data_IF_295959608419
#
_entry.id   IF_295959608419
#
_cell.length_a   1.000
_cell.length_b   1.000
_cell.length_c   1.000
_cell.angle_alpha   90.00
_cell.angle_beta   90.00
_cell.angle_gamma   90.00
#
_symmetry.space_group_name_H-M   'P 1'
#
loop_
_entity.id
_entity.type
_entity.pdbx_description
1 polymer ?
#
# COMPACT_ATOMS: atom_id res chain seq x y z
N UNK A 1 17.16 7.84 3.08
CA UNK A 1 15.80 8.44 2.82
C UNK A 1 15.91 9.73 4.06
N UNK A 2 15.52 9.27 5.45
CA UNK A 2 15.69 10.21 6.84
C UNK A 2 16.18 11.85 6.98
N UNK A 3 17.60 11.65 6.75
CA UNK A 3 18.11 12.98 6.75
C UNK A 3 17.05 14.22 5.56
N UNK A 4 17.20 13.69 4.27
CA UNK A 4 16.58 14.23 3.55
C UNK A 4 15.11 15.07 3.98
N UNK A 5 14.35 14.42 4.50
CA UNK A 5 12.91 14.45 5.58
C UNK A 5 12.64 15.23 6.24
N UNK A 6 13.69 14.80 7.13
CA UNK A 6 14.29 15.81 8.72
C UNK A 6 14.82 17.34 7.79
N UNK A 7 15.77 17.83 7.20
CA UNK A 7 16.01 18.69 6.24
C UNK A 7 14.54 19.63 5.77
N UNK A 8 13.53 18.75 5.33
CA UNK A 8 12.49 19.94 4.47
C UNK A 8 11.37 20.28 5.28
N UNK A 9 11.60 19.32 6.68
CA UNK A 9 10.70 19.78 7.60
C UNK A 9 11.48 20.61 8.36
N UNK A 10 12.55 21.04 8.76
CA UNK A 10 13.53 21.99 9.66
C UNK A 10 13.52 23.18 8.11
N UNK A 11 13.42 23.28 7.54
CA UNK A 11 13.20 24.20 6.43
C UNK A 11 11.83 24.35 5.71
N UNK A 12 10.57 23.94 6.63
CA UNK A 12 9.10 24.53 6.55
C UNK A 12 8.68 24.06 5.48
N UNK A 13 9.20 23.47 4.51
CA UNK A 13 8.82 22.74 3.01
C UNK A 13 8.06 21.60 3.50
N UNK A 14 7.71 21.46 4.29
CA UNK A 14 6.81 20.24 4.85
C UNK A 14 6.67 19.89 5.99
N UNK A 15 5.63 19.97 6.62
CA UNK A 15 4.72 19.81 7.47
C UNK A 15 5.90 18.79 8.67
N UNK A 16 6.07 19.09 10.49
CA UNK A 16 6.44 18.44 11.23
C UNK A 16 5.34 17.13 11.20
N UNK A 17 6.22 16.05 10.78
CA UNK A 17 5.39 14.92 10.69
C UNK A 17 6.22 13.34 11.56
N UNK A 18 6.04 12.46 11.86
CA UNK A 18 6.09 11.24 12.41
C UNK A 18 5.92 10.49 10.81
N UNK A 19 7.78 9.85 10.69
CA UNK A 19 7.80 8.82 9.80
C UNK A 19 7.52 8.04 9.78
N UNK A 20 6.85 6.94 9.59
CA UNK A 20 7.32 5.34 9.73
C UNK A 20 7.43 4.75 8.76
N UNK A 21 8.52 3.83 8.89
CA UNK A 21 8.95 3.11 7.72
C UNK A 21 8.58 1.79 8.28
N UNK A 22 7.61 1.39 7.47
CA UNK A 22 7.15 -0.27 7.49
C UNK A 22 8.06 -1.20 6.95
N UNK A 23 8.28 -2.88 7.15
CA UNK A 23 8.92 -3.73 6.49
C UNK A 23 7.79 -4.15 6.23
N UNK A 24 7.68 -5.05 4.92
CA UNK A 24 6.84 -5.59 4.23
C UNK A 24 7.18 -7.23 4.10
N UNK A 25 8.63 -7.55 4.29
CA UNK A 25 9.37 -8.36 3.94
C UNK A 25 8.56 -9.85 4.57
N UNK A 26 8.73 -10.79 3.80
CA UNK A 26 8.55 -12.61 3.93
C UNK A 26 9.25 -12.81 3.47
N UNK A 27 9.74 -14.43 3.50
CA UNK A 27 10.62 -15.13 3.24
C UNK A 27 10.29 -15.92 1.65
N UNK A 28 8.68 -15.22 1.66
CA UNK A 28 7.91 -15.47 -0.02
C UNK A 28 7.69 -14.50 -0.50
N UNK A 29 8.47 -13.28 -0.38
CA UNK A 29 8.12 -11.96 -0.98
C UNK A 29 7.88 -11.12 -0.03
N UNK A 30 6.37 -10.46 -0.42
CA UNK A 30 6.12 -9.49 0.66
C UNK A 30 4.74 -9.36 0.71
N UNK A 31 4.44 -9.25 1.51
CA UNK A 31 2.57 -9.20 2.41
C UNK A 31 1.83 -8.18 2.67
N UNK A 32 2.85 -6.82 2.00
CA UNK A 32 1.46 -5.54 1.23
C UNK A 32 0.62 -5.26 2.32
N UNK A 33 0.76 -5.58 3.88
CA UNK A 33 -0.45 -5.73 4.37
C UNK A 33 -1.83 -5.75 4.36
N UNK A 34 -1.71 -7.12 2.82
CA UNK A 34 -3.02 -7.58 3.48
C UNK A 34 -2.93 -8.94 4.39
N UNK A 35 -4.69 -8.88 4.57
CA UNK A 35 -5.15 -10.11 5.14
C UNK A 35 -4.75 -11.09 4.04
N UNK A 36 -4.30 -12.76 4.56
CA UNK A 36 -4.52 -13.48 2.96
C UNK A 36 -4.19 -14.69 4.08
N UNK A 37 -4.83 -15.63 3.75
CA UNK A 37 -5.35 -17.30 4.25
C UNK A 37 -3.50 -18.01 4.13
N UNK A 38 -2.82 -17.26 3.46
CA UNK A 38 -1.38 -17.95 3.52
C UNK A 38 -0.33 -17.12 4.18
N UNK A 39 -0.16 -15.97 4.67
CA UNK A 39 0.64 -15.21 5.13
C UNK A 39 0.36 -14.64 6.53
N UNK A 40 -1.29 -14.64 6.68
CA UNK A 40 -2.15 -14.48 7.83
C UNK A 40 -2.51 -12.62 7.32
N UNK A 41 -3.45 -12.63 8.90
CA UNK A 41 -3.67 -11.26 9.06
C UNK A 41 -2.80 -9.79 9.07
N UNK A 42 -1.80 -9.22 8.51
CA UNK A 42 -1.13 -8.29 7.98
C UNK A 42 -1.95 -7.15 8.10
N UNK A 43 -2.62 -7.05 7.73
CA UNK A 43 -3.56 -5.54 7.52
C UNK A 43 -4.20 -5.21 8.85
N UNK A 44 -4.60 -6.44 9.53
CA UNK A 44 -5.31 -6.64 10.94
C UNK A 44 -4.04 -6.12 11.80
N UNK A 45 -3.11 -7.12 11.75
CA UNK A 45 -1.89 -6.54 12.78
C UNK A 45 -1.21 -4.83 12.85
N UNK A 46 -1.37 -4.94 11.58
CA UNK A 46 -1.00 -2.92 11.01
C UNK A 46 -1.49 -2.21 12.16
N UNK A 47 -3.02 -2.52 12.12
CA UNK A 47 -4.22 -1.38 12.16
C UNK A 47 -5.23 -1.64 13.48
N UNK A 48 -5.07 -2.82 14.12
CA UNK A 48 -5.27 -3.22 15.51
C UNK A 48 -4.39 -2.90 16.58
N UNK A 49 -3.52 -3.43 16.18
CA UNK A 49 -1.72 -3.83 16.93
C UNK A 49 -0.98 -2.69 16.85
N UNK A 50 -0.63 -2.77 15.49
CA UNK A 50 0.67 -2.31 15.68
C UNK A 50 0.67 -0.39 15.80
N UNK A 51 -0.43 0.54 14.87
CA UNK A 51 -0.90 1.30 15.16
C UNK A 51 -0.97 2.06 16.44
N UNK A 52 -2.25 1.63 17.55
CA UNK A 52 -2.77 1.75 18.55
C UNK A 52 -0.85 1.88 19.36
N UNK A 53 -0.01 0.25 19.07
CA UNK A 53 1.36 0.15 19.74
C UNK A 53 1.90 1.86 19.92
N UNK A 54 2.22 1.97 18.41
CA UNK A 54 2.95 3.74 18.20
C UNK A 54 2.28 4.63 18.66
N UNK A 55 1.25 4.91 18.49
CA UNK A 55 0.01 6.63 19.10
C UNK A 55 0.78 6.08 20.84
N UNK A 56 0.69 5.08 21.41
CA UNK A 56 0.76 5.08 22.82
C UNK A 56 2.55 5.57 22.89
N UNK A 57 3.19 5.39 22.57
CA UNK A 57 4.49 5.33 22.68
C UNK A 57 5.00 6.63 22.02
N UNK A 58 4.41 7.47 20.98
CA UNK A 58 4.81 8.45 20.08
C UNK A 58 3.65 9.54 20.41
N UNK A 59 4.15 10.87 20.05
CA UNK A 59 2.72 11.89 19.78
C UNK A 59 2.79 11.96 18.65
N UNK A 60 1.45 10.97 18.49
CA UNK A 60 1.08 10.91 17.31
C UNK A 60 -0.85 11.41 17.21
N UNK A 61 -1.13 12.06 16.75
CA UNK A 61 -2.69 12.33 16.56
C UNK A 61 -3.26 10.89 15.86
N UNK A 62 -4.59 11.24 16.49
CA UNK A 62 -5.40 9.57 16.43
C UNK A 62 -6.53 9.67 15.66
N UNK A 63 -6.50 10.51 14.48
CA UNK A 63 -7.98 10.94 13.43
C UNK A 63 -7.05 11.02 11.82
N UNK A 64 -8.35 10.49 10.91
CA UNK A 64 -7.96 9.86 9.91
C UNK A 64 -7.02 10.89 8.95
N UNK A 65 -7.65 11.99 9.02
CA UNK A 65 -7.04 13.30 8.68
C UNK A 65 -5.31 13.74 8.86
N UNK A 66 -5.04 13.05 9.99
CA UNK A 66 -3.69 12.71 10.59
C UNK A 66 -2.83 12.53 9.64
N UNK A 67 -3.05 11.08 9.74
CA UNK A 67 -2.33 9.62 8.74
C UNK A 67 -2.49 9.61 7.36
N UNK A 68 -1.61 9.58 7.16
CA UNK A 68 -1.42 9.75 5.43
C UNK A 68 -0.37 7.83 5.03
N UNK A 69 -0.86 7.71 3.98
CA UNK A 69 0.22 6.66 3.12
C UNK A 69 1.07 6.92 2.11
N UNK A 70 1.95 6.72 1.52
CA UNK A 70 2.99 6.49 0.62
C UNK A 70 3.69 5.31 0.16
N UNK A 71 3.56 4.70 -1.00
CA UNK A 71 4.08 3.72 -1.86
C UNK A 71 4.52 3.63 -2.80
N UNK A 72 5.13 2.72 -3.26
CA UNK A 72 5.77 2.71 -5.17
C UNK A 72 5.74 1.30 -5.45
N UNK A 73 5.24 0.69 -6.21
CA UNK A 73 4.95 -0.42 -6.55
C UNK A 73 4.47 -1.10 -6.30
N UNK A 74 4.74 -2.35 -5.76
CA UNK A 74 3.72 -3.02 -4.48
C UNK A 74 3.45 -2.80 -3.18
N UNK A 75 4.59 -1.75 -3.01
CA UNK A 75 4.00 -0.79 -1.64
C UNK A 75 3.07 0.34 -2.15
N UNK A 76 3.05 0.60 -3.57
CA UNK A 76 2.28 1.46 -3.82
C UNK A 76 0.44 0.58 -3.97
N UNK A 77 0.26 -0.44 -4.38
CA UNK A 77 -0.74 -1.28 -4.09
C UNK A 77 -0.87 -1.48 -2.79
N UNK A 78 0.07 -1.89 -2.15
CA UNK A 78 -0.01 -1.90 -0.31
C UNK A 78 -0.87 -0.82 0.39
N UNK A 79 -0.33 0.71 -0.33
CA UNK A 79 -0.91 1.94 0.26
C UNK A 79 -2.17 2.36 -0.34
N UNK A 80 -2.68 1.56 -1.29
CA UNK A 80 -4.36 2.19 -2.11
C UNK A 80 -5.08 1.20 -1.37
N UNK A 81 -4.89 -0.36 -0.92
CA UNK A 81 -5.69 -1.12 -0.57
C UNK A 81 -5.93 -0.91 0.95
N UNK A 82 -4.93 -0.32 1.44
CA UNK A 82 -4.81 -0.01 3.12
C UNK A 82 -5.82 0.84 3.03
N UNK A 83 -6.12 2.15 2.43
CA UNK A 83 -6.78 3.33 1.75
C UNK A 83 -8.29 2.69 1.45
N UNK A 84 -8.35 1.92 0.81
CA UNK A 84 -9.91 1.25 0.36
C UNK A 84 -10.48 0.85 1.76
N UNK A 85 -9.53 -0.75 2.23
CA UNK A 85 -10.26 -1.37 3.49
C UNK A 85 -10.47 -0.46 4.90
N UNK A 86 -9.36 0.56 4.92
CA UNK A 86 -9.33 1.44 6.30
C UNK A 86 -9.53 2.32 5.75
N UNK A 87 -10.60 3.25 5.11
CA UNK A 87 -11.06 4.43 5.07
C UNK A 87 -11.16 5.75 6.51
N UNK A 88 -11.72 5.22 7.42
CA UNK A 88 -11.75 5.78 8.63
C UNK A 88 -10.31 5.84 9.30
N UNK A 89 -8.86 4.98 8.81
CA UNK A 89 -7.77 5.10 9.47
C UNK A 89 -6.96 5.78 8.69
N UNK A 90 -7.35 5.79 7.26
CA UNK A 90 -6.20 6.87 6.48
C UNK A 90 -7.18 8.01 6.29
N UNK A 91 -6.69 9.19 6.16
CA UNK A 91 -7.22 10.34 5.64
C UNK A 91 -6.29 10.81 4.35
N UNK A 92 -5.64 10.06 3.69
CA UNK A 92 -5.47 9.73 1.79
C UNK A 92 -4.25 9.20 2.48
N UNK A 93 -3.99 9.20 1.01
CA UNK A 93 -3.25 7.86 0.01
C UNK A 93 -2.32 8.54 -1.45
N UNK A 94 -1.03 8.19 -1.34
CA UNK A 94 -0.27 8.83 -2.61
C UNK A 94 0.49 7.19 -2.74
N UNK A 95 -0.23 6.68 -3.92
CA UNK A 95 0.05 5.00 -4.18
C UNK A 95 0.79 5.77 -5.52
N UNK A 96 2.10 5.31 -6.21
CA UNK A 96 2.66 5.39 -7.29
C UNK A 96 3.25 4.56 -7.73
N UNK A 97 2.71 4.63 -8.94
CA UNK A 97 3.25 3.18 -9.98
C UNK A 97 2.58 1.92 -9.44
N UNK A 98 1.38 1.76 -8.94
CA UNK A 98 0.86 0.65 -7.91
C UNK A 98 0.85 -0.62 -8.89
N UNK A 99 1.07 -1.75 -8.22
CA UNK A 99 0.82 -2.91 -8.96
C UNK A 99 -0.65 -3.15 -9.18
N UNK A 100 -1.16 -3.99 -10.37
CA UNK A 100 -2.79 -3.47 -10.95
C UNK A 100 -3.95 -3.67 -9.26
N UNK A 101 -4.03 -2.64 -9.84
CA UNK A 101 -5.53 -2.15 -8.54
C UNK A 101 -6.78 -3.26 -8.79
N UNK A 102 -6.94 -3.49 -10.39
CA UNK A 102 -7.92 -4.42 -10.05
C UNK A 102 -7.49 -5.44 -11.74
N UNK A 103 -8.15 -6.02 -12.01
CA UNK A 103 -7.64 -6.97 -13.22
C UNK A 103 -8.54 -7.30 -14.28
N UNK A 104 -9.08 -5.86 -14.62
CA UNK A 104 -9.90 -5.35 -16.20
C UNK A 104 -9.04 -4.86 -17.37
N UNK A 105 -7.62 -4.44 -16.56
CA UNK A 105 -6.37 -4.70 -17.26
C UNK A 105 -5.25 -4.96 -16.71
N UNK A 106 -5.08 -6.25 -16.62
CA UNK A 106 -3.84 -6.92 -15.96
C UNK A 106 -2.74 -6.85 -16.71
N UNK A 107 -1.83 -6.03 -17.19
CA UNK A 107 -0.73 -5.89 -18.13
C UNK A 107 -1.41 -6.15 -19.65
N UNK A 108 -2.71 -5.54 -19.87
CA UNK A 108 -2.66 -5.23 -21.17
C UNK A 108 -3.98 -6.64 -21.21
N UNK A 109 -4.61 -7.38 -20.38
CA UNK A 109 -5.58 -8.59 -19.96
C UNK A 109 -6.33 -8.22 -19.20
N UNK A 110 -7.62 -8.42 -19.72
CA UNK A 110 -8.59 -8.32 -18.61
C UNK A 110 -8.78 -9.68 -18.09
N UNK A 111 -8.70 -10.37 -17.25
CA UNK A 111 -8.82 -11.06 -16.61
C UNK A 111 -10.07 -11.86 -16.45
N UNK A 112 -11.04 -10.49 -16.49
CA UNK A 112 -12.53 -10.97 -15.92
C UNK A 112 -13.13 -11.05 -17.37
N UNK A 113 -13.02 -11.43 -18.50
CA UNK A 113 -13.29 -11.40 -19.80
C UNK A 113 -13.89 -12.78 -20.12
N UNK A 114 -15.03 -12.98 -20.49
CA UNK A 114 -14.99 -14.39 -21.11
C UNK A 114 -13.63 -15.27 -21.39
N UNK A 115 -12.96 -16.38 -21.33
CA UNK A 115 -12.07 -17.14 -21.98
C UNK A 115 -10.88 -16.04 -22.19
N UNK A 116 -10.66 -15.18 -20.59
CA UNK A 116 -9.17 -14.85 -20.57
C UNK A 116 -8.32 -15.74 -20.62
N UNK A 117 -7.04 -15.01 -21.37
CA UNK A 117 -5.94 -16.24 -21.42
C UNK A 117 -4.77 -14.93 -21.61
N UNK A 118 -3.41 -15.67 -20.66
CA UNK A 118 -2.63 -14.40 -20.56
C UNK A 118 -1.52 -15.03 -21.69
N UNK A 119 -1.85 -16.29 -22.27
CA UNK A 119 -0.38 -16.61 -23.21
C UNK A 119 -0.95 -15.79 -24.63
N UNK A 120 -2.43 -16.25 -25.33
CA UNK A 120 -3.41 -16.21 -26.31
C UNK A 120 -4.34 -14.94 -26.40
N UNK A 121 -3.96 -14.44 -27.03
CA UNK A 121 -5.57 -13.24 -27.72
C UNK A 121 -6.73 -14.35 -28.38
N UNK A 122 -7.72 -13.29 -28.47
CA UNK A 122 -8.66 -14.38 -29.03
C UNK A 122 -8.72 -14.76 -30.55
N UNK A 123 -7.36 -13.85 -31.18
CA UNK A 123 -7.13 -14.27 -32.82
C UNK A 123 -6.38 -15.72 -32.60
N UNK A 124 -5.86 -16.05 -31.45
CA UNK A 124 -5.08 -17.17 -31.29
C UNK A 124 -3.57 -16.55 -31.00
N UNK A 125 -3.10 -15.30 -31.49
CA UNK A 125 -1.62 -14.85 -31.38
C UNK A 125 -1.30 -14.74 -30.27
N UNK A 126 0.03 -15.18 -29.84
CA UNK A 126 0.41 -14.72 -29.02
C UNK A 126 0.02 -13.45 -27.91
N UNK A 127 0.12 -13.63 -26.53
CA UNK A 127 0.27 -11.92 -25.88
C UNK A 127 1.75 -11.45 -25.74
N UNK A 128 2.53 -10.53 -26.62
CA UNK A 128 3.73 -10.35 -26.19
C UNK A 128 3.90 -9.23 -25.35
#
# INVERSE_FOLDING_TARGET
>A
MGIKIYERMAAGKMPPMIWVMLDEHLPTGTQEFANSVNDGPWGTALTAEYIPWIQSHYRMLDHARDRFLQGHSSGGWATLQLQINYPRLFGGTWSTSPDPSDFHNFTGIDLYAPHANVYRKPDGQPYR
#
